data_IF_718482928752
#
_entry.id   IF_718482928752
#
_cell.length_a   1.000
_cell.length_b   1.000
_cell.length_c   1.000
_cell.angle_alpha   90.00
_cell.angle_beta   90.00
_cell.angle_gamma   90.00
#
_symmetry.space_group_name_H-M   'P 1'
#
loop_
_entity.id
_entity.type
_entity.pdbx_description
1 polymer ?
#
# COMPACT_ATOMS: atom_id res chain seq x y z
N UNK A 1 -5.24 12.30 13.16
CA UNK A 1 -4.19 12.00 12.31
C UNK A 1 -3.40 12.27 13.36
N UNK A 2 -2.70 13.19 14.01
CA UNK A 2 -1.48 13.62 14.11
C UNK A 2 -1.43 12.25 15.60
N UNK A 3 -1.86 11.65 16.48
CA UNK A 3 -1.79 10.43 17.62
C UNK A 3 -1.60 9.35 16.24
N UNK A 4 -2.59 9.01 15.34
CA UNK A 4 -2.11 7.83 14.83
C UNK A 4 -0.74 8.00 14.03
N UNK A 5 -0.18 8.92 13.44
CA UNK A 5 1.33 9.25 12.80
C UNK A 5 2.04 8.72 13.99
N UNK A 6 2.25 9.47 15.10
CA UNK A 6 3.14 9.32 16.46
C UNK A 6 3.48 7.40 16.55
N UNK A 7 2.18 6.65 16.58
CA UNK A 7 2.38 4.86 17.00
C UNK A 7 2.66 4.36 15.85
N UNK A 8 2.73 4.69 14.48
CA UNK A 8 3.27 4.17 13.19
C UNK A 8 4.77 4.35 13.53
N UNK A 9 6.05 3.02 13.63
CA UNK A 9 6.97 3.22 13.11
C UNK A 9 7.44 3.66 11.35
N UNK A 10 8.61 4.28 11.38
CA UNK A 10 8.88 4.87 9.95
C UNK A 10 8.80 4.09 8.72
N UNK A 11 9.08 2.45 9.24
CA UNK A 11 8.35 1.67 8.25
C UNK A 11 6.93 1.04 7.78
N UNK A 12 6.31 1.62 8.56
CA UNK A 12 5.08 1.38 8.59
C UNK A 12 4.39 2.68 7.82
N UNK A 13 4.74 3.75 8.21
CA UNK A 13 4.53 5.11 7.23
C UNK A 13 4.99 5.29 6.03
N UNK A 14 6.49 4.90 5.55
CA UNK A 14 6.95 4.44 4.21
C UNK A 14 5.88 3.63 3.55
N UNK A 15 5.95 2.22 4.23
CA UNK A 15 4.81 1.23 3.39
C UNK A 15 3.19 1.88 3.44
N UNK A 16 2.67 2.66 4.45
CA UNK A 16 1.84 3.47 3.99
C UNK A 16 1.73 4.04 2.83
N UNK A 17 2.75 5.17 2.78
CA UNK A 17 2.79 5.91 1.45
C UNK A 17 3.12 5.39 0.46
N UNK A 18 3.52 4.25 -0.11
CA UNK A 18 3.49 3.17 -0.76
C UNK A 18 2.55 2.56 -1.30
N UNK A 19 2.20 2.07 -0.31
CA UNK A 19 0.68 1.55 -0.61
C UNK A 19 -0.01 2.17 -1.54
N UNK A 20 -0.70 3.62 -0.29
CA UNK A 20 -1.73 5.06 -1.06
C UNK A 20 -0.74 5.51 -2.42
N UNK A 21 0.28 5.99 -2.54
CA UNK A 21 0.46 6.25 -3.69
C UNK A 21 0.51 5.53 -5.18
N UNK A 22 1.10 3.72 -4.84
CA UNK A 22 0.61 2.76 -5.65
C UNK A 22 -0.47 2.81 -5.74
N UNK A 23 -1.50 3.02 -5.41
CA UNK A 23 -3.70 2.60 -5.37
C UNK A 23 -3.70 4.13 -6.19
N UNK A 24 -3.17 5.10 -5.76
CA UNK A 24 -3.51 6.58 -6.91
C UNK A 24 -3.17 5.94 -8.06
N UNK A 25 -1.75 5.44 -8.47
CA UNK A 25 -1.36 5.37 -10.13
C UNK A 25 -2.23 4.35 -10.46
N UNK A 26 -2.66 3.22 -10.07
CA UNK A 26 -3.35 1.93 -10.73
C UNK A 26 -4.32 2.18 -10.64
N UNK A 27 -5.36 2.85 -9.72
CA UNK A 27 -6.33 3.42 -10.08
C UNK A 27 -7.22 4.42 -10.15
N UNK A 28 -6.74 5.53 -10.54
CA UNK A 28 -7.16 6.63 -11.31
C UNK A 28 -7.32 6.47 -12.91
N UNK A 29 -8.37 7.42 -12.83
CA UNK A 29 -9.46 7.46 -14.10
C UNK A 29 -10.32 6.30 -14.66
N UNK A 30 -9.92 5.40 -13.32
CA UNK A 30 -10.53 4.06 -13.43
C UNK A 30 -12.48 4.39 -12.72
N UNK A 31 -12.41 5.49 -11.99
CA UNK A 31 -14.18 5.72 -11.38
C UNK A 31 -14.03 4.63 -9.86
N UNK A 32 -13.23 4.31 -9.42
CA UNK A 32 -13.37 3.97 -8.09
C UNK A 32 -13.14 5.04 -7.01
N UNK A 33 -14.22 5.02 -5.77
CA UNK A 33 -14.65 5.46 -4.69
C UNK A 33 -13.60 4.47 -3.70
N UNK A 34 -13.30 5.26 -2.53
CA UNK A 34 -13.45 4.15 -1.66
C UNK A 34 -14.78 4.07 -0.45
N UNK A 35 -15.40 3.72 -1.66
CA UNK A 35 -17.00 3.15 -0.77
C UNK A 35 -16.79 1.75 -0.64
N UNK A 36 -17.69 0.95 0.61
CA UNK A 36 -17.56 -0.34 0.73
C UNK A 36 -17.74 -1.45 -0.76
N UNK A 37 -18.24 -0.68 -2.16
CA UNK A 37 -18.50 -1.67 -3.21
C UNK A 37 -16.83 -1.79 -4.10
N UNK A 38 -16.56 -0.36 -4.08
CA UNK A 38 -15.14 -0.21 -4.65
C UNK A 38 -13.59 -0.65 -4.17
N UNK A 39 -13.62 -0.39 -2.84
CA UNK A 39 -12.62 -0.89 -1.82
C UNK A 39 -12.22 -1.75 -2.27
N UNK A 40 -12.87 -2.91 -2.14
CA UNK A 40 -12.49 -4.38 -2.13
C UNK A 40 -12.12 -4.57 -3.21
N UNK A 41 -12.19 -4.41 -4.45
CA UNK A 41 -12.22 -4.28 -6.02
C UNK A 41 -10.50 -3.65 -6.51
N UNK A 42 -10.09 -2.92 -5.10
CA UNK A 42 -8.48 -1.63 -5.54
C UNK A 42 -7.26 -2.68 -4.84
N UNK A 43 -7.85 -4.04 -4.66
CA UNK A 43 -6.49 -4.96 -4.02
C UNK A 43 -5.14 -4.56 -5.49
N UNK A 44 -4.45 -4.56 -4.49
CA UNK A 44 -2.62 -4.62 -5.41
C UNK A 44 -1.99 -5.98 -4.83
N UNK A 45 -1.20 -6.37 -5.49
CA UNK A 45 0.01 -7.27 -5.54
C UNK A 45 1.35 -6.45 -5.75
N UNK A 46 2.02 -6.35 -4.08
CA UNK A 46 3.39 -6.40 -4.46
C UNK A 46 4.53 -7.17 -4.30
N UNK A 47 5.07 -7.51 -5.59
CA UNK A 47 6.41 -8.28 -5.41
C UNK A 47 7.51 -8.05 -4.34
N UNK A 48 7.98 -8.96 -3.73
CA UNK A 48 8.70 -8.77 -2.69
C UNK A 48 10.07 -7.98 -3.22
N UNK A 49 10.61 -7.99 -4.11
CA UNK A 49 11.83 -7.84 -4.44
C UNK A 49 11.47 -6.05 -4.77
N UNK A 50 11.19 -5.77 -5.27
CA UNK A 50 10.18 -4.51 -5.95
C UNK A 50 9.95 -3.75 -4.59
N UNK A 51 9.43 -4.46 -3.64
CA UNK A 51 8.65 -3.62 -2.11
C UNK A 51 10.00 -3.58 -1.82
N UNK A 52 10.61 -4.79 -1.23
CA UNK A 52 11.99 -4.53 -0.55
C UNK A 52 13.16 -3.53 -0.97
N UNK A 53 12.91 -2.90 -2.62
CA UNK A 53 13.70 -1.80 -2.93
C UNK A 53 13.16 -0.23 -2.71
N UNK A 54 11.89 -0.52 -2.77
CA UNK A 54 11.30 0.12 -2.67
C UNK A 54 11.12 1.08 -0.88
N UNK A 55 11.35 0.25 -0.15
CA UNK A 55 11.44 0.42 1.14
C UNK A 55 12.74 0.71 1.43
N UNK A 56 14.20 0.42 0.28
CA UNK A 56 15.57 1.01 0.41
C UNK A 56 16.03 0.13 1.96
N UNK A 57 15.55 -1.56 2.01
CA UNK A 57 16.35 -2.18 3.19
C UNK A 57 17.25 -2.72 2.77
N UNK A 58 18.01 -2.51 3.86
CA UNK A 58 19.09 -3.48 3.70
C UNK A 58 19.42 -4.58 4.12
N UNK A 59 20.80 -5.58 3.33
CA UNK A 59 20.60 -7.13 3.82
C UNK A 59 20.52 -7.09 4.92
N UNK A 60 20.73 -6.78 6.37
CA UNK A 60 20.88 -6.71 7.51
C UNK A 60 19.46 -6.80 8.38
N UNK A 61 18.54 -5.83 7.57
CA UNK A 61 17.24 -5.61 8.19
C UNK A 61 16.07 -6.82 7.25
N UNK A 62 16.95 -7.36 5.90
CA UNK A 62 16.07 -8.61 5.13
C UNK A 62 16.85 -10.07 6.13
N UNK A 63 17.68 -9.78 6.65
CA UNK A 63 17.78 -11.63 7.35
C UNK A 63 16.54 -11.71 8.41
N UNK A 64 15.91 -10.85 8.49
CA UNK A 64 14.73 -11.12 9.28
C UNK A 64 13.37 -10.84 8.99
N UNK A 65 13.05 -10.56 7.16
CA UNK A 65 11.83 -10.73 6.62
C UNK A 65 10.99 -11.02 7.07
N UNK A 66 10.26 -12.19 7.54
CA UNK A 66 9.02 -12.26 8.02
C UNK A 66 8.84 -11.38 8.94
N UNK A 67 9.45 -11.41 10.32
CA UNK A 67 9.69 -10.43 11.79
C UNK A 67 8.67 -9.19 10.89
N UNK A 68 9.74 -8.49 10.05
CA UNK A 68 9.48 -7.52 9.55
C UNK A 68 8.17 -7.29 8.81
N UNK A 69 7.67 -8.14 8.04
CA UNK A 69 6.81 -8.12 6.89
C UNK A 69 5.46 -7.94 7.97
N UNK A 70 5.42 -8.85 8.72
CA UNK A 70 4.71 -8.88 9.84
C UNK A 70 4.40 -7.80 11.12
N UNK A 71 5.01 -7.09 10.98
CA UNK A 71 5.37 -5.73 12.21
C UNK A 71 5.06 -4.90 11.30
N UNK A 72 5.25 -4.81 9.93
CA UNK A 72 4.57 -3.72 9.15
C UNK A 72 3.03 -3.54 8.77
N UNK A 73 3.05 -5.03 8.23
CA UNK A 73 1.43 -4.85 7.85
C UNK A 73 0.78 -5.18 8.96
N UNK A 74 0.85 -6.23 9.89
CA UNK A 74 0.06 -6.14 10.41
C UNK A 74 -0.24 -5.11 12.05
N UNK A 75 0.82 -4.39 11.89
CA UNK A 75 0.64 -2.99 12.52
C UNK A 75 -0.08 -1.92 11.38
N UNK A 76 -0.30 -1.58 10.39
CA UNK A 76 -1.11 -0.86 9.56
C UNK A 76 -2.54 -1.66 9.71
N UNK A 77 -2.85 -3.10 9.03
CA UNK A 77 -4.16 -3.58 10.07
C UNK A 77 -4.80 -2.95 10.87
N UNK A 78 -4.13 -3.10 12.01
CA UNK A 78 -4.53 -2.84 13.43
C UNK A 78 -4.83 -1.75 13.94
N UNK A 79 -3.90 -0.70 13.44
CA UNK A 79 -4.41 0.91 13.12
C UNK A 79 -5.45 1.19 12.18
N UNK A 80 -6.16 0.16 11.06
CA UNK A 80 -7.04 0.52 10.38
C UNK A 80 -7.23 1.00 9.08
N UNK A 81 -5.51 1.10 8.61
CA UNK A 81 -4.72 1.56 7.46
C UNK A 81 -4.75 0.59 5.90
N UNK A 82 -4.66 -0.45 6.28
CA UNK A 82 -5.23 -1.37 5.26
C UNK A 82 -6.60 -1.95 5.85
N UNK A 83 -7.00 -2.71 5.14
CA UNK A 83 -8.43 -3.76 5.57
C UNK A 83 -7.88 -5.08 5.38
N UNK A 84 -8.49 -6.01 6.48
CA UNK A 84 -7.88 -7.01 7.27
C UNK A 84 -7.46 -8.07 6.67
N UNK A 85 -7.97 -8.32 5.02
CA UNK A 85 -7.62 -9.58 4.20
C UNK A 85 -6.02 -9.77 3.42
N UNK A 86 -5.34 -8.72 4.03
CA UNK A 86 -3.80 -8.84 3.41
C UNK A 86 -3.24 -10.37 3.76
N UNK A 87 -2.81 -10.58 2.51
CA UNK A 87 -1.52 -11.79 2.63
C UNK A 87 -0.33 -11.39 1.69
N UNK A 88 0.59 -12.60 2.65
CA UNK A 88 1.94 -12.20 1.96
C UNK A 88 2.39 -14.17 1.93
N UNK A 89 3.56 -14.24 1.33
CA UNK A 89 4.00 -15.51 1.18
C UNK A 89 5.46 -15.49 0.20
N UNK A 90 5.61 -16.84 -0.18
CA UNK A 90 6.06 -16.93 -1.53
C UNK A 90 5.41 -16.89 -2.89
N UNK A 91 5.67 -17.08 -3.86
CA UNK A 91 5.49 -17.90 -5.34
C UNK A 91 4.27 -18.50 -4.82
N UNK A 92 4.85 -19.36 -4.84
CA UNK A 92 3.54 -20.72 -4.62
C UNK A 92 2.48 -20.64 -4.01
N UNK A 93 2.24 -19.25 -3.01
CA UNK A 93 1.13 -18.67 -2.54
C UNK A 93 0.25 -17.67 -3.45
N UNK A 94 1.27 -16.68 -3.74
CA UNK A 94 0.95 -15.56 -4.43
C UNK A 94 0.26 -16.36 -5.82
N UNK A 95 0.65 -17.24 -6.42
CA UNK A 95 0.27 -18.12 -7.32
C UNK A 95 -1.45 -18.08 -7.82
N UNK A 96 -2.03 -18.61 -6.46
CA UNK A 96 -3.02 -19.06 -6.21
C UNK A 96 -4.34 -18.38 -6.56
N UNK A 97 -3.78 -16.64 -6.14
CA UNK A 97 -4.75 -15.41 -6.31
C UNK A 97 -4.13 -14.46 -7.24
N UNK A 98 -3.25 -14.71 -7.72
CA UNK A 98 -2.44 -13.92 -9.04
C UNK A 98 -1.54 -14.94 -10.07
N UNK A 99 -2.23 -15.15 -10.53
CA UNK A 99 -1.26 -16.27 -11.73
C UNK A 99 -0.27 -16.20 -12.42
N UNK A 100 0.14 -14.64 -12.45
CA UNK A 100 0.89 -13.98 -13.14
C UNK A 100 2.11 -14.21 -12.72
N UNK A 101 1.72 -14.06 -10.92
CA UNK A 101 3.51 -13.51 -10.01
C UNK A 101 4.32 -14.33 -10.51
N UNK A 102 5.21 -13.99 -10.85
CA UNK A 102 7.36 -14.05 -11.01
C UNK A 102 7.49 -14.28 -9.59
N UNK A 103 7.15 -13.39 -8.53
CA UNK A 103 7.75 -13.26 -7.27
C UNK A 103 6.64 -13.95 -6.00
N UNK A 104 7.04 -14.24 -4.89
CA UNK A 104 6.69 -13.58 -3.96
C UNK A 104 6.19 -12.43 -3.35
N UNK A 105 5.62 -12.30 -2.46
CA UNK A 105 5.07 -10.85 -2.17
C UNK A 105 3.94 -10.52 -1.04
N UNK A 106 3.04 -9.21 -1.34
CA UNK A 106 2.43 -9.24 -0.65
C UNK A 106 0.98 -8.32 -1.58
N UNK A 107 -0.30 -8.93 -0.81
CA UNK A 107 -1.73 -8.54 -1.21
C UNK A 107 -2.17 -7.69 -0.27
N UNK A 108 -2.37 -6.93 -0.97
CA UNK A 108 -3.27 -5.92 0.00
C UNK A 108 -4.46 -4.80 -0.60
N UNK A 109 -5.37 -4.25 0.58
CA UNK A 109 -6.40 -3.29 -0.23
C UNK A 109 -6.19 -2.01 0.77
N UNK A 110 -7.07 -1.19 0.42
CA UNK A 110 -6.75 0.14 1.00
C UNK A 110 -8.25 -0.24 1.89
N UNK A 111 -7.59 0.90 2.98
CA UNK A 111 -9.12 1.37 3.79
C UNK A 111 -9.57 2.51 3.39
N UNK A 112 -10.91 3.42 3.63
CA UNK A 112 -11.06 4.57 4.02
C UNK A 112 -10.01 5.59 4.94
N UNK A 113 -10.09 4.89 5.89
CA UNK A 113 -9.19 5.63 6.90
C UNK A 113 -7.59 6.13 6.81
N UNK A 114 -7.00 5.03 5.65
CA UNK A 114 -5.36 4.95 5.68
C UNK A 114 -5.34 6.15 4.13
N UNK A 115 -6.56 6.02 3.88
CA UNK A 115 -6.85 7.23 2.36
C UNK A 115 -6.61 8.57 3.18
N UNK A 116 -7.80 8.90 4.09
CA UNK A 116 -7.55 9.87 4.41
C UNK A 116 -6.18 10.52 5.45
N UNK A 117 -5.45 9.21 5.88
CA UNK A 117 -4.15 9.47 6.47
C UNK A 117 -3.15 10.04 5.47
N UNK A 118 -3.49 9.48 4.18
CA UNK A 118 -2.22 9.79 3.26
C UNK A 118 -2.82 11.34 2.26
N UNK A 119 -3.67 11.31 2.44
CA UNK A 119 -4.48 12.84 2.52
C UNK A 119 -3.83 13.79 3.17
N UNK A 120 -3.89 13.57 3.75
CA UNK A 120 -3.59 14.69 5.65
C UNK A 120 -2.07 14.27 5.36
N UNK A 121 -1.90 13.31 5.41
CA UNK A 121 0.10 13.65 5.07
C UNK A 121 0.65 14.49 4.11
N UNK A 122 -0.44 14.52 2.97
CA UNK A 122 0.55 15.40 1.95
C UNK A 122 0.02 16.19 1.68
N UNK A 123 -0.97 17.27 2.41
CA UNK A 123 -1.48 18.50 2.42
C UNK A 123 -2.77 18.53 2.45
N UNK A 124 -3.34 17.68 2.01
CA UNK A 124 -4.93 17.42 1.16
C UNK A 124 -5.94 17.21 2.19
N UNK A 125 -5.81 17.07 3.35
CA UNK A 125 -6.51 16.54 4.33
C UNK A 125 -7.70 17.40 3.82
N UNK A 126 -8.60 18.40 3.77
CA UNK A 126 -9.39 19.37 3.36
C UNK A 126 -10.13 18.48 2.57
N UNK A 127 -9.46 17.61 1.43
CA UNK A 127 -10.83 17.11 -0.11
C UNK A 127 -11.15 15.73 0.64
N UNK A 128 -12.13 15.16 -0.06
CA UNK A 128 -13.10 14.28 -0.03
C UNK A 128 -12.16 13.25 -0.45
N UNK A 129 -11.76 11.91 0.01
CA UNK A 129 -10.98 10.83 -0.12
C UNK A 129 -11.04 10.63 -1.72
N UNK A 130 -11.26 10.96 -2.47
CA UNK A 130 -11.54 10.32 -4.20
C UNK A 130 -10.77 11.68 -5.14
N UNK A 131 -10.47 12.15 -3.74
CA UNK A 131 -9.13 13.30 -4.87
C UNK A 131 -7.95 12.71 -4.98
N UNK A 132 -7.63 11.80 -4.20
CA UNK A 132 -6.26 10.80 -4.22
C UNK A 132 -5.94 10.12 -5.84
N UNK A 133 -7.64 10.77 -6.34
CA UNK A 133 -7.51 10.02 -7.90
C UNK A 133 -7.51 11.18 -8.79
N UNK A 134 -7.69 12.36 -8.33
CA UNK A 134 -7.60 13.63 -9.14
C UNK A 134 -5.92 13.96 -9.43
N UNK A 135 -5.94 14.43 -10.63
CA UNK A 135 -4.44 14.75 -11.77
C UNK A 135 -3.84 16.04 -10.49
N UNK A 136 -4.52 16.55 -10.00
CA UNK A 136 -3.79 17.50 -9.00
C UNK A 136 -2.93 17.50 -7.84
N UNK A 137 -3.89 16.28 -7.40
CA UNK A 137 -3.00 15.35 -6.18
C UNK A 137 -2.13 14.25 -6.56
N UNK A 138 -0.73 15.35 -6.27
CA UNK A 138 0.64 14.78 -6.79
C UNK A 138 1.43 14.35 -5.65
N UNK A 139 1.46 13.21 -4.94
CA UNK A 139 2.11 13.24 -3.47
C UNK A 139 3.39 12.55 -4.04
N UNK A 140 4.27 13.07 -3.55
CA UNK A 140 6.06 13.09 -3.67
C UNK A 140 6.38 13.34 -2.24
N UNK A 141 6.93 12.29 -2.03
CA UNK A 141 8.19 12.26 -1.06
C UNK A 141 9.93 12.18 -1.59
N UNK A 142 10.24 13.11 -1.23
CA UNK A 142 11.98 13.08 -1.64
C UNK A 142 12.50 11.49 -1.23
N UNK A 143 13.43 11.08 -2.02
CA UNK A 143 14.06 9.81 -2.04
C UNK A 143 13.00 8.02 -2.00
N UNK A 144 11.66 8.78 -2.16
CA UNK A 144 10.81 7.40 -2.32
C UNK A 144 9.53 7.49 -3.28
N UNK A 145 9.62 6.20 -4.06
CA UNK A 145 8.91 6.32 -5.14
C UNK A 145 7.58 5.97 -5.34
N UNK A 146 6.81 7.12 -6.42
CA UNK A 146 5.10 6.88 -6.15
C UNK A 146 4.54 5.68 -6.70
N UNK A 147 5.11 5.13 -7.09
CA UNK A 147 4.93 3.42 -7.55
C UNK A 147 5.64 2.19 -7.42
N UNK A 148 5.45 1.35 -6.72
CA UNK A 148 6.63 0.59 -7.07
C UNK A 148 6.41 -0.68 -7.85
N UNK A 149 7.73 -0.93 -8.21
CA UNK A 149 7.81 -1.16 -9.60
C UNK A 149 6.72 -2.74 -9.39
N UNK A 150 6.66 -3.31 -10.75
CA UNK A 150 5.80 -4.16 -11.12
C UNK A 150 4.92 -4.93 -9.74
N UNK A 151 4.05 -3.65 -9.50
CA UNK A 151 2.74 -3.62 -9.01
C UNK A 151 1.79 -3.68 -9.28
N UNK A 152 0.66 -4.24 -9.35
CA UNK A 152 -0.53 -5.26 -10.35
C UNK A 152 -1.60 -4.80 -9.60
N UNK A 153 -2.99 -4.56 -10.06
CA UNK A 153 -4.15 -4.44 -9.37
C UNK A 153 -4.38 -6.65 -9.52
N UNK A 154 -4.58 -7.22 -8.23
CA UNK A 154 -5.06 -8.55 -8.13
C UNK A 154 -6.47 -8.67 -9.34
N UNK A 155 -7.74 -7.89 -8.68
CA UNK A 155 -8.82 -7.73 -9.65
C UNK A 155 -8.91 -6.99 -10.85
N UNK A 156 -8.98 -7.52 -12.19
CA UNK A 156 -9.07 -6.88 -13.09
C UNK A 156 -9.97 -5.67 -13.06
N UNK A 157 -9.72 -4.39 -13.12
CA UNK A 157 -10.44 -3.12 -12.87
C UNK A 157 -11.61 -3.04 -13.95
#
# INVERSE_FOLDING_TARGET
MAKLVENLSTYQLRTHYLIYATIKDLFKNQGYHFNMDDRPKMEIFFPFQAYVKAMDFTPEEMSNNDAFLRHIFFGLYNDGLIEGNFIYGPLKHMKSRVPIATDGGVICQPSALGAELFLWAMGYGDHRLNYIFNDACQPTVEGIPSLVADTIAVKSP
#
